data_IF_472263949092
#
_entry.id   IF_472263949092
#
_cell.length_a   1.000
_cell.length_b   1.000
_cell.length_c   1.000
_cell.angle_alpha   90.00
_cell.angle_beta   90.00
_cell.angle_gamma   90.00
#
_symmetry.space_group_name_H-M   'P 1'
#
loop_
_entity.id
_entity.type
_entity.pdbx_description
1 polymer ?
#
# COMPACT_ATOMS: atom_id res chain seq x y z
N UNK A 1 11.23 10.11 -34.94
CA UNK A 1 10.69 10.82 -33.52
C UNK A 1 11.08 9.27 -32.71
N UNK A 2 12.07 9.08 -32.09
CA UNK A 2 11.81 7.77 -31.38
C UNK A 2 11.55 8.31 -29.08
N UNK A 3 10.68 7.79 -29.28
CA UNK A 3 9.94 7.65 -27.94
C UNK A 3 11.20 7.15 -26.95
N UNK A 4 11.90 7.48 -26.27
CA UNK A 4 12.93 6.96 -24.76
C UNK A 4 11.94 6.04 -24.09
N UNK A 5 11.74 5.04 -24.25
CA UNK A 5 10.93 4.24 -23.06
C UNK A 5 11.96 4.31 -21.96
N UNK A 6 11.39 5.44 -20.75
CA UNK A 6 11.99 5.24 -19.78
C UNK A 6 11.32 3.98 -18.72
N UNK A 7 12.85 3.36 -18.74
CA UNK A 7 12.66 1.97 -17.93
C UNK A 7 12.22 2.67 -16.08
N UNK A 8 11.14 2.09 -15.69
CA UNK A 8 10.24 2.43 -14.55
C UNK A 8 11.52 2.13 -13.54
N UNK A 9 11.91 2.97 -13.05
CA UNK A 9 12.53 2.65 -11.19
C UNK A 9 11.81 2.56 -10.85
N UNK A 10 12.36 1.51 -9.46
CA UNK A 10 11.95 1.40 -8.38
C UNK A 10 12.19 3.06 -7.35
N UNK A 11 11.37 3.47 -7.09
CA UNK A 11 11.71 4.28 -6.35
C UNK A 11 12.22 4.64 -4.46
N UNK A 12 11.52 3.52 -4.08
CA UNK A 12 12.01 2.98 -2.81
C UNK A 12 11.27 1.21 -2.42
N UNK A 13 12.36 0.87 -1.47
CA UNK A 13 11.74 -0.43 -0.93
C UNK A 13 11.36 -0.27 0.42
N UNK A 14 10.31 -0.93 1.15
CA UNK A 14 10.31 -1.65 2.35
C UNK A 14 10.33 -3.18 2.96
N UNK A 15 10.35 -3.60 3.99
CA UNK A 15 10.61 -4.72 4.03
C UNK A 15 9.00 -4.81 4.93
N UNK A 16 7.74 -5.32 4.09
CA UNK A 16 6.53 -5.12 4.73
C UNK A 16 5.85 -6.16 5.45
N UNK A 17 6.35 -7.37 4.72
CA UNK A 17 6.22 -8.91 5.40
C UNK A 17 7.02 -9.79 5.46
N UNK A 18 7.03 -11.11 6.55
CA UNK A 18 8.23 -11.92 6.31
C UNK A 18 7.43 -13.02 5.50
N UNK A 19 6.69 -12.80 4.40
CA UNK A 19 6.46 -13.26 3.85
C UNK A 19 5.72 -13.10 2.46
N UNK A 20 5.58 -13.72 1.32
CA UNK A 20 4.83 -12.76 -0.04
C UNK A 20 4.26 -12.07 0.30
N UNK A 21 4.31 -10.85 -0.69
CA UNK A 21 3.11 -9.77 -0.42
C UNK A 21 1.82 -10.12 -1.16
N UNK A 22 0.59 -10.98 -1.13
CA UNK A 22 -0.60 -10.81 -2.25
C UNK A 22 -1.55 -9.97 -2.66
N UNK A 23 -1.67 -8.89 -1.85
CA UNK A 23 -2.19 -7.66 -2.45
C UNK A 23 -1.97 -6.07 -2.15
N UNK A 24 -1.97 -5.31 -2.99
CA UNK A 24 -2.40 -4.34 -2.42
C UNK A 24 -3.12 -3.26 -2.86
N UNK A 25 -4.18 -2.26 -1.58
CA UNK A 25 -5.17 -1.92 -1.99
C UNK A 25 -5.21 -0.16 -1.51
N UNK A 26 -5.00 0.39 -2.38
CA UNK A 26 -6.06 1.81 -1.49
C UNK A 26 -7.01 2.12 -1.49
N UNK A 27 -7.31 3.17 0.02
CA UNK A 27 -8.36 3.69 0.18
C UNK A 27 -8.98 4.27 -0.70
N UNK A 28 -10.10 3.86 -0.79
CA UNK A 28 -10.46 4.82 -2.08
C UNK A 28 -11.05 6.36 -1.55
N UNK A 29 -11.34 6.67 -0.41
CA UNK A 29 -11.22 7.87 0.40
C UNK A 29 -10.22 8.48 0.58
N UNK A 30 -8.87 7.91 0.69
CA UNK A 30 -7.71 8.63 0.12
C UNK A 30 -6.79 7.53 -0.09
N UNK A 31 -5.94 8.45 -1.34
CA UNK A 31 -5.01 7.44 -1.94
C UNK A 31 -3.84 7.27 -1.35
N UNK A 32 -3.53 7.97 -0.35
CA UNK A 32 -2.23 8.41 0.33
C UNK A 32 -2.49 6.72 1.58
N UNK A 33 -3.52 6.50 1.76
CA UNK A 33 -3.91 5.19 2.89
C UNK A 33 -3.78 4.04 1.51
N UNK A 34 -3.67 2.81 2.20
CA UNK A 34 -3.16 1.41 1.61
C UNK A 34 -3.29 0.25 2.66
N UNK A 35 -3.30 -0.38 1.86
CA UNK A 35 -3.43 -2.22 2.77
C UNK A 35 -2.50 -3.08 2.43
N UNK A 36 -1.34 -3.42 2.32
CA UNK A 36 -0.76 -4.87 1.69
C UNK A 36 -1.24 -5.94 2.69
N UNK A 37 -1.05 -6.98 1.82
CA UNK A 37 -1.83 -8.34 2.70
C UNK A 37 -0.62 -9.46 2.59
N UNK A 38 -0.25 -10.21 3.40
CA UNK A 38 1.15 -11.45 3.24
C UNK A 38 0.58 -12.67 3.64
N UNK A 39 1.05 -13.19 2.94
CA UNK A 39 1.04 -14.73 3.00
C UNK A 39 0.74 -15.36 4.26
N UNK A 40 1.19 -14.78 5.45
CA UNK A 40 1.35 -15.19 6.64
C UNK A 40 -0.06 -14.82 7.37
N UNK A 41 -1.04 -14.76 6.62
CA UNK A 41 -1.98 -13.84 7.13
C UNK A 41 -1.99 -12.33 7.61
N UNK A 42 -1.10 -11.79 7.69
CA UNK A 42 -1.12 -10.79 7.71
C UNK A 42 -1.76 -9.35 7.28
N UNK A 43 -2.31 -8.13 7.53
CA UNK A 43 -2.56 -7.11 7.07
C UNK A 43 -2.00 -5.90 7.41
N UNK A 44 -1.15 -5.29 7.00
CA UNK A 44 -0.79 -3.98 7.11
C UNK A 44 -1.03 -2.30 6.58
N UNK A 45 -1.55 -1.69 7.26
CA UNK A 45 -2.35 -0.40 7.02
C UNK A 45 -0.85 0.47 6.97
N UNK A 46 -0.94 1.15 5.74
CA UNK A 46 0.06 1.85 5.39
C UNK A 46 -0.25 3.62 5.15
N UNK A 47 0.55 4.48 5.00
CA UNK A 47 0.47 6.06 4.75
C UNK A 47 2.06 6.19 3.98
N UNK A 48 1.28 6.30 2.41
CA UNK A 48 2.28 7.43 2.10
C UNK A 48 2.91 8.67 2.26
N UNK A 49 3.89 9.25 2.43
CA UNK A 49 4.56 10.72 2.73
C UNK A 49 5.26 10.95 1.52
N UNK A 50 4.35 12.13 0.85
CA UNK A 50 5.31 12.85 -0.48
C UNK A 50 6.39 13.62 0.21
N UNK A 51 7.50 13.49 -0.74
CA UNK A 51 8.93 14.29 -0.16
C UNK A 51 8.67 15.89 -0.45
N UNK A 52 9.25 16.49 -0.24
CA UNK A 52 9.18 18.02 0.32
C UNK A 52 9.31 18.71 -1.51
N UNK A 53 9.84 18.07 -2.47
CA UNK A 53 9.87 18.42 -4.23
C UNK A 53 9.62 16.88 -4.19
N UNK A 54 9.05 16.74 -5.70
CA UNK A 54 8.74 15.25 -6.29
C UNK A 54 9.53 15.16 -7.58
N UNK A 55 10.38 16.21 -7.97
CA UNK A 55 11.03 16.04 -9.09
C UNK A 55 12.57 17.17 -8.49
N UNK A 56 13.78 16.26 -9.03
CA UNK A 56 14.91 17.25 -9.05
C UNK A 56 15.90 17.00 -10.60
N UNK A 57 16.46 17.64 -10.41
CA UNK A 57 17.27 17.69 -11.60
C UNK A 57 18.54 16.64 -11.25
N UNK A 58 19.17 15.50 -12.47
CA UNK A 58 20.25 14.92 -12.29
C UNK A 58 21.32 15.57 -12.57
N UNK A 59 22.75 15.07 -12.29
CA UNK A 59 24.06 15.33 -12.80
C UNK A 59 24.29 16.02 -14.59
N UNK A 60 23.07 15.20 -15.23
CA UNK A 60 22.95 15.61 -16.66
C UNK A 60 22.04 16.37 -17.37
N UNK A 61 21.27 16.91 -16.28
CA UNK A 61 19.82 18.41 -16.18
C UNK A 61 18.82 17.89 -16.47
N UNK A 62 18.65 16.57 -16.48
CA UNK A 62 17.62 15.28 -17.09
C UNK A 62 16.52 15.53 -15.73
N UNK A 63 15.67 15.92 -15.47
CA UNK A 63 14.55 15.69 -15.06
C UNK A 63 14.05 14.19 -13.99
N UNK A 64 14.12 14.08 -12.86
CA UNK A 64 13.92 12.71 -12.41
C UNK A 64 12.94 12.64 -11.01
N UNK A 65 12.08 11.84 -10.79
CA UNK A 65 11.05 11.18 -9.69
C UNK A 65 11.95 11.51 -8.51
N UNK A 66 11.79 12.29 -7.12
CA UNK A 66 11.92 11.79 -5.97
C UNK A 66 10.38 11.17 -5.24
N UNK A 67 11.34 9.99 -4.61
CA UNK A 67 10.99 8.64 -3.89
C UNK A 67 10.07 9.52 -2.26
N UNK A 68 9.02 9.38 -1.94
CA UNK A 68 8.19 9.20 -0.90
C UNK A 68 8.52 8.24 0.06
N UNK A 69 8.22 8.63 1.09
CA UNK A 69 8.42 7.52 2.00
C UNK A 69 7.14 6.47 2.45
N UNK A 70 6.99 5.44 3.27
CA UNK A 70 6.26 5.12 3.78
C UNK A 70 6.06 4.50 5.73
N UNK A 71 4.96 4.78 5.78
CA UNK A 71 4.78 4.88 7.39
C UNK A 71 3.98 3.91 8.03
N UNK A 72 4.27 2.44 8.24
CA UNK A 72 3.46 1.41 8.86
C UNK A 72 2.73 2.39 9.98
N UNK A 73 1.35 2.42 9.86
CA UNK A 73 -0.09 2.61 10.84
C UNK A 73 -0.32 1.66 11.98
N UNK A 74 -0.40 0.51 11.02
CA UNK A 74 -0.87 -0.71 11.91
C UNK A 74 -0.34 -1.92 11.39
N UNK A 75 -0.18 -2.96 11.94
CA UNK A 75 -0.04 -4.31 11.50
C UNK A 75 -1.01 -5.61 12.34
N UNK A 76 -1.57 -6.69 11.80
CA UNK A 76 -2.39 -7.66 12.46
C UNK A 76 -1.75 -9.12 11.52
N UNK A 77 -2.11 -9.86 12.21
CA UNK A 77 -2.36 -11.36 12.08
C UNK A 77 -3.98 -11.93 11.82
N UNK A 78 -4.34 -11.75 10.93
CA UNK A 78 -6.02 -12.45 10.58
C UNK A 78 -6.36 -13.79 10.43
N UNK A 79 -5.05 -14.80 9.96
CA UNK A 79 -5.27 -15.53 9.24
C UNK A 79 -3.93 -16.07 9.81
N UNK A 80 -4.18 -17.58 9.96
CA UNK A 80 -2.78 -18.53 9.79
C UNK A 80 -2.30 -18.80 8.10
N UNK A 81 -3.04 -18.28 7.48
CA UNK A 81 -2.86 -18.57 6.03
C UNK A 81 -2.95 -16.92 5.11
N UNK A 82 -2.41 -17.75 3.53
CA UNK A 82 -2.31 -15.82 3.46
C UNK A 82 -3.89 -15.58 2.55
N UNK A 83 -3.82 -14.26 3.05
CA UNK A 83 -4.58 -13.30 2.89
C UNK A 83 -4.86 -13.23 1.07
N UNK A 84 -5.76 -13.69 0.53
CA UNK A 84 -4.96 -13.53 -0.73
C UNK A 84 -6.50 -12.95 -1.76
N UNK A 85 -7.13 -12.09 -1.09
CA UNK A 85 -7.92 -10.83 -1.39
C UNK A 85 -7.98 -9.99 -0.65
N UNK A 86 -8.61 -8.47 -1.04
CA UNK A 86 -8.88 -7.72 0.20
C UNK A 86 -9.43 -6.75 -0.73
N UNK A 87 -10.51 -6.05 -0.34
CA UNK A 87 -11.52 -5.21 -0.78
C UNK A 87 -12.32 -4.16 -0.04
N UNK A 88 -11.96 -2.87 -0.34
CA UNK A 88 -11.86 -1.39 0.39
C UNK A 88 -13.61 -1.38 0.04
N UNK A 89 -14.50 -1.26 1.10
CA UNK A 89 -16.22 -0.55 0.53
C UNK A 89 -15.61 0.96 0.10
N UNK A 90 -15.88 1.64 -1.19
CA UNK A 90 -16.32 2.30 -1.78
C UNK A 90 -17.36 3.46 -1.10
N UNK A 91 -18.15 2.86 -0.59
CA UNK A 91 -19.82 3.82 0.59
C UNK A 91 -19.19 4.41 1.68
N UNK A 92 -18.43 3.21 2.94
CA UNK A 92 -17.99 3.07 4.26
C UNK A 92 -16.41 3.34 4.36
N UNK A 93 -16.23 4.42 4.79
CA UNK A 93 -14.86 4.77 4.90
C UNK A 93 -14.44 3.48 5.74
N UNK A 94 -13.35 3.03 5.38
CA UNK A 94 -12.55 1.70 6.89
C UNK A 94 -13.54 0.55 7.05
N UNK A 95 -14.92 0.35 5.87
CA UNK A 95 -14.93 -0.53 5.87
C UNK A 95 -14.51 -1.60 4.90
N UNK A 96 -14.03 -2.79 5.16
CA UNK A 96 -13.71 -3.74 3.77
C UNK A 96 -13.92 -5.23 4.46
N UNK A 97 -13.73 -6.00 2.95
CA UNK A 97 -13.52 -7.84 3.33
C UNK A 97 -12.14 -7.97 2.98
N UNK A 98 -11.79 -9.18 3.43
CA UNK A 98 -10.91 -10.12 2.98
C UNK A 98 -11.15 -11.38 2.93
N UNK A 99 -10.50 -12.30 1.99
CA UNK A 99 -10.27 -13.92 2.20
C UNK A 99 -9.30 -14.16 2.52
N UNK A 100 -9.23 -14.88 2.61
CA UNK A 100 -7.58 -16.40 3.17
C UNK A 100 -7.93 -17.71 3.02
N UNK A 101 -7.12 -18.17 2.51
CA UNK A 101 -7.24 -19.36 2.40
C UNK A 101 -7.29 -20.91 3.42
N UNK A 102 -7.94 -20.29 4.92
CA UNK A 102 -8.10 -20.77 5.91
C UNK A 102 -9.91 -20.97 5.26
N UNK A 103 -10.29 -20.66 4.34
CA UNK A 103 -11.58 -20.75 4.03
C UNK A 103 -12.33 -19.96 4.29
N UNK A 104 -12.01 -18.54 4.92
CA UNK A 104 -12.96 -17.40 5.97
C UNK A 104 -12.76 -16.10 5.31
N UNK A 105 -14.11 -16.06 5.03
CA UNK A 105 -14.52 -14.19 4.69
C UNK A 105 -14.48 -13.42 5.96
N UNK A 106 -13.86 -12.08 5.75
CA UNK A 106 -13.76 -11.64 7.08
C UNK A 106 -14.18 -10.07 6.67
N UNK A 107 -15.09 -9.34 7.69
CA UNK A 107 -15.21 -7.96 7.08
C UNK A 107 -14.54 -7.55 8.30
N UNK A 108 -14.24 -6.22 7.66
CA UNK A 108 -12.82 -5.58 8.96
C UNK A 108 -13.32 -4.30 8.85
N UNK A 109 -12.95 -3.54 9.88
CA UNK A 109 -13.53 -2.16 10.03
C UNK A 109 -12.37 -1.54 10.89
N UNK A 110 -11.73 -0.80 10.13
CA UNK A 110 -10.20 0.21 10.18
C UNK A 110 -10.73 1.48 10.46
N UNK A 111 -10.51 2.03 11.50
CA UNK A 111 -10.87 3.20 12.35
C UNK A 111 -9.90 3.94 12.37
N UNK A 112 -10.31 5.65 12.55
CA UNK A 112 -9.32 6.25 13.21
C UNK A 112 -8.55 6.89 11.90
N UNK A 113 -9.22 6.80 10.41
CA UNK A 113 -9.10 6.97 9.12
C UNK A 113 -9.11 8.42 8.89
N UNK A 114 -10.19 9.19 9.60
CA UNK A 114 -10.64 10.54 9.33
C UNK A 114 -10.00 11.03 10.55
N UNK A 115 -8.94 11.79 10.51
CA UNK A 115 -8.22 13.34 10.69
C UNK A 115 -6.67 12.93 11.12
N UNK A 116 -5.82 14.16 10.41
CA UNK A 116 -4.28 14.37 10.29
C UNK A 116 -3.54 13.14 11.10
N UNK A 117 -3.39 11.84 10.07
CA UNK A 117 -2.40 11.27 10.27
C UNK A 117 -1.59 11.90 9.62
#
# INVERSE_FOLDING_TARGET
MRGQDGAGESVGSCKAHKSTVWTVRHLPQNREIFVTCGGGGTLCLWKYNYPEKRTKEDGDGDLMGVAGSVTLLQNVTLSSQPISSFDWSPDKQGLAVCTAFDQTVRVIIATKLSNNL
#
